data_IF_595515308882
#
_entry.id   IF_595515308882
#
_cell.length_a   1.000
_cell.length_b   1.000
_cell.length_c   1.000
_cell.angle_alpha   90.00
_cell.angle_beta   90.00
_cell.angle_gamma   90.00
#
_symmetry.space_group_name_H-M   'P 1'
#
loop_
_entity.id
_entity.type
_entity.pdbx_description
1 polymer ?
#
# COMPACT_ATOMS: atom_id res chain seq x y z
N UNK A 1 22.87 3.21 -4.61
CA UNK A 1 22.35 1.80 -4.18
C UNK A 1 20.51 2.06 -3.58
N UNK A 2 21.00 2.67 -2.37
CA UNK A 2 19.48 3.34 -1.95
C UNK A 2 18.46 3.82 -2.33
N UNK A 3 18.56 4.79 -3.59
CA UNK A 3 18.16 5.70 -4.03
C UNK A 3 17.34 5.25 -5.09
N UNK A 4 18.39 4.32 -5.86
CA UNK A 4 17.88 3.16 -7.06
C UNK A 4 16.76 2.72 -6.36
N UNK A 5 16.87 1.72 -5.59
CA UNK A 5 16.26 0.79 -5.00
C UNK A 5 14.58 1.50 -4.45
N UNK A 6 14.83 2.63 -3.49
CA UNK A 6 13.10 3.38 -3.45
C UNK A 6 12.50 3.69 -4.79
N UNK A 7 13.31 4.22 -5.74
CA UNK A 7 12.98 4.54 -7.34
C UNK A 7 11.83 3.53 -7.77
N UNK A 8 12.49 2.04 -7.66
CA UNK A 8 11.95 1.07 -7.94
C UNK A 8 11.07 0.35 -7.36
N UNK A 9 11.05 0.30 -6.35
CA UNK A 9 9.60 -0.10 -5.09
C UNK A 9 8.46 1.02 -5.39
N UNK A 10 9.00 2.51 -5.65
CA UNK A 10 8.11 3.23 -5.91
C UNK A 10 7.24 3.74 -7.39
N UNK A 11 7.97 2.83 -8.24
CA UNK A 11 7.58 2.35 -9.89
C UNK A 11 6.81 1.58 -10.12
N UNK A 12 6.75 -0.14 -8.50
CA UNK A 12 6.34 -0.77 -8.78
C UNK A 12 4.93 -0.45 -8.12
N UNK A 13 5.29 0.08 -6.56
CA UNK A 13 3.82 0.56 -6.51
C UNK A 13 2.86 1.69 -7.39
N UNK A 14 3.31 2.68 -7.97
CA UNK A 14 2.63 3.08 -8.85
C UNK A 14 2.13 1.94 -9.95
N UNK A 15 2.28 1.11 -10.65
CA UNK A 15 2.15 -0.26 -11.51
C UNK A 15 0.77 -0.63 -10.77
N UNK A 16 1.21 -1.47 -9.28
CA UNK A 16 -0.05 -2.10 -9.01
C UNK A 16 -1.27 -0.85 -8.56
N UNK A 17 -1.15 0.10 -7.87
CA UNK A 17 -2.00 0.80 -7.84
C UNK A 17 -2.52 1.42 -9.32
N UNK A 18 -2.63 1.99 -10.07
CA UNK A 18 -2.88 1.92 -11.56
C UNK A 18 -3.57 0.73 -12.37
N UNK A 19 -3.31 -0.38 -12.18
CA UNK A 19 -3.76 -1.64 -12.62
C UNK A 19 -5.18 -1.59 -12.28
N UNK A 20 -5.59 -1.20 -11.31
CA UNK A 20 -6.83 -1.31 -10.58
C UNK A 20 -8.00 -0.27 -11.25
N UNK A 21 -7.57 1.26 -11.21
CA UNK A 21 -8.55 2.11 -12.19
C UNK A 21 -8.52 1.80 -13.88
N UNK A 22 -7.00 1.33 -14.01
CA UNK A 22 -7.24 1.07 -15.60
C UNK A 22 -8.55 -0.18 -15.77
N UNK A 23 -8.13 -0.97 -15.23
CA UNK A 23 -8.50 -2.20 -15.46
C UNK A 23 -9.95 -2.41 -15.18
N UNK A 24 -10.49 -2.00 -13.57
CA UNK A 24 -11.68 -1.59 -13.65
C UNK A 24 -12.15 -0.62 -13.27
N UNK A 25 -11.92 0.50 -13.81
CA UNK A 25 -12.37 1.80 -13.31
C UNK A 25 -14.14 1.77 -12.20
N UNK A 26 -15.07 1.09 -12.73
CA UNK A 26 -16.45 1.35 -12.07
C UNK A 26 -16.70 0.27 -10.96
N UNK A 27 -15.75 -0.90 -11.03
CA UNK A 27 -15.30 -1.81 -9.50
C UNK A 27 -14.84 -0.76 -8.46
N UNK A 28 -13.31 -0.21 -9.28
CA UNK A 28 -12.62 0.61 -8.48
C UNK A 28 -13.05 1.42 -7.57
N UNK A 29 -13.74 2.57 -8.41
CA UNK A 29 -14.60 3.70 -7.79
C UNK A 29 -15.77 3.29 -6.65
N UNK A 30 -16.38 2.07 -7.07
CA UNK A 30 -17.36 1.48 -5.98
C UNK A 30 -16.30 0.98 -4.37
N UNK A 31 -15.34 0.44 -4.81
CA UNK A 31 -14.73 -0.19 -3.76
C UNK A 31 -14.38 1.13 -3.13
N UNK A 32 -13.81 2.24 -3.85
CA UNK A 32 -13.33 3.59 -2.80
C UNK A 32 -14.34 4.37 -2.34
N UNK A 33 -15.62 4.30 -2.55
CA UNK A 33 -17.04 5.06 -2.13
C UNK A 33 -17.16 3.72 -0.63
N UNK A 34 -17.10 2.54 -1.06
CA UNK A 34 -17.56 2.05 0.31
C UNK A 34 -16.20 1.84 1.40
N UNK A 35 -14.93 2.01 1.09
CA UNK A 35 -13.78 2.70 2.11
C UNK A 35 -14.20 3.65 2.30
N UNK A 36 -14.40 5.48 2.04
CA UNK A 36 -14.87 6.07 2.07
C UNK A 36 -16.28 6.58 3.19
N UNK A 37 -16.62 5.33 2.67
CA UNK A 37 -18.14 5.15 3.76
C UNK A 37 -17.96 4.49 5.12
N UNK A 38 -16.66 4.27 5.57
CA UNK A 38 -16.36 3.39 6.46
C UNK A 38 -16.54 4.20 8.07
N UNK A 39 -16.56 4.05 9.26
CA UNK A 39 -16.27 4.74 10.38
C UNK A 39 -14.63 5.39 10.35
N UNK A 40 -13.93 6.39 10.66
CA UNK A 40 -12.95 6.75 10.91
C UNK A 40 -12.53 5.73 11.97
N UNK A 41 -12.66 5.16 12.72
CA UNK A 41 -12.16 4.10 13.66
C UNK A 41 -11.38 2.94 13.12
N UNK A 42 -12.72 2.30 12.30
CA UNK A 42 -12.15 1.44 11.18
C UNK A 42 -10.75 1.32 10.17
N UNK A 43 -10.93 2.70 9.44
CA UNK A 43 -9.99 3.54 8.50
C UNK A 43 -8.89 3.61 9.51
N UNK A 44 -8.35 3.83 11.10
CA UNK A 44 -7.71 3.64 11.20
C UNK A 44 -6.86 2.53 12.06
N UNK A 45 -7.69 1.63 12.35
CA UNK A 45 -7.82 -0.04 12.56
C UNK A 45 -6.61 -0.15 11.20
N UNK A 46 -7.28 -0.12 10.09
CA UNK A 46 -6.87 -0.81 8.77
C UNK A 46 -5.26 -0.30 8.38
N UNK A 47 -5.18 1.35 8.46
CA UNK A 47 -4.08 2.05 8.90
C UNK A 47 -3.08 1.23 9.82
N UNK A 48 -3.55 1.01 11.05
CA UNK A 48 -2.59 0.17 11.61
C UNK A 48 -2.01 -0.51 11.52
N UNK A 49 -2.29 -1.63 11.25
CA UNK A 49 -2.55 -3.09 10.59
C UNK A 49 -1.39 -3.30 9.19
N UNK A 50 -1.68 -1.99 8.21
CA UNK A 50 -0.82 -1.47 7.57
C UNK A 50 0.84 -1.46 7.83
N UNK A 51 0.40 -0.43 9.10
CA UNK A 51 1.80 0.43 9.08
C UNK A 51 2.48 -0.60 9.46
N UNK A 52 1.75 -1.43 10.86
CA UNK A 52 2.59 -2.53 11.72
C UNK A 52 3.36 -3.26 10.59
N UNK A 53 2.33 -3.98 9.64
CA UNK A 53 3.08 -5.35 8.53
C UNK A 53 4.14 -4.55 7.89
N UNK A 54 4.24 -3.27 6.98
CA UNK A 54 5.00 -2.43 6.50
C UNK A 54 6.43 -2.15 7.21
N UNK A 55 6.53 -2.29 8.54
CA UNK A 55 7.52 -1.91 9.80
C UNK A 55 8.18 -3.10 9.53
N UNK A 56 7.47 -4.59 9.87
CA UNK A 56 7.98 -5.82 10.54
C UNK A 56 8.26 -6.39 8.94
N UNK A 57 7.95 -6.75 8.21
CA UNK A 57 8.59 -6.51 6.73
C UNK A 57 10.25 -5.44 6.35
N UNK A 58 9.79 -4.41 6.53
CA UNK A 58 10.95 -3.85 6.39
C UNK A 58 12.18 -3.81 7.37
N UNK A 59 12.02 -3.79 8.58
CA UNK A 59 13.05 -4.70 9.84
C UNK A 59 13.49 -5.93 9.11
N UNK A 60 12.51 -7.30 9.01
CA UNK A 60 13.12 -8.32 8.50
C UNK A 60 14.29 -7.94 7.36
N UNK A 61 13.51 -7.56 6.37
CA UNK A 61 14.75 -6.60 4.87
C UNK A 61 16.22 -6.13 5.60
N UNK A 62 16.43 -5.80 6.69
CA UNK A 62 17.26 -4.95 6.85
C UNK A 62 18.16 -5.46 8.25
N UNK A 63 17.51 -6.60 8.71
CA UNK A 63 17.66 -7.82 9.39
C UNK A 63 18.96 -8.62 8.24
N UNK A 64 18.52 -9.04 7.29
CA UNK A 64 19.04 -10.02 6.36
C UNK A 64 20.49 -9.05 5.65
N UNK A 65 20.74 -8.00 5.96
CA UNK A 65 21.98 -7.22 5.90
C UNK A 65 23.03 -7.00 6.12
N UNK A 66 22.64 -7.27 7.66
CA UNK A 66 23.85 -7.45 8.41
C UNK A 66 24.04 -8.21 9.11
#
# INVERSE_FOLDING_TARGET
MLTTGLLIGFALLLVVEGVGPLMFPNRWSRLLRRMSAQSPELLRQIGLVMVSAGLLLLWLILRQKG
#
